data_IF_180881797302
#
_entry.id   IF_180881797302
#
_cell.length_a   1.000
_cell.length_b   1.000
_cell.length_c   1.000
_cell.angle_alpha   90.00
_cell.angle_beta   90.00
_cell.angle_gamma   90.00
#
_symmetry.space_group_name_H-M   'P 1'
#
loop_
_entity.id
_entity.type
_entity.pdbx_description
1 polymer ?
#
# COMPACT_ATOMS: atom_id res chain seq x y z
N UNK A 1 6.22 -0.40 -7.46
CA UNK A 1 8.34 -1.08 -7.53
C UNK A 1 8.47 -1.20 -5.96
N UNK A 2 9.22 -2.72 -5.60
CA UNK A 2 9.64 -2.95 -4.87
C UNK A 2 10.70 -1.87 -3.56
N UNK A 3 10.87 -1.22 -5.05
CA UNK A 3 12.50 0.26 -4.05
C UNK A 3 11.46 1.10 -3.04
N UNK A 4 10.65 1.35 -3.95
CA UNK A 4 9.61 2.03 -3.22
C UNK A 4 8.37 1.85 -2.39
N UNK A 5 8.55 0.56 -1.85
CA UNK A 5 8.03 -0.19 -0.17
C UNK A 5 9.24 -0.50 0.61
N UNK A 6 10.56 -0.58 0.34
CA UNK A 6 11.87 -0.42 1.12
C UNK A 6 12.31 0.56 1.64
N UNK A 7 11.33 1.77 0.78
CA UNK A 7 11.85 3.09 1.03
C UNK A 7 10.79 3.78 2.35
N UNK A 8 9.44 2.75 2.11
CA UNK A 8 8.46 3.36 3.04
C UNK A 8 8.38 2.51 4.56
N UNK A 9 9.29 1.15 4.49
CA UNK A 9 9.57 0.51 5.47
C UNK A 9 10.74 1.24 6.20
N UNK A 10 11.42 1.56 5.88
CA UNK A 10 12.82 2.17 6.15
C UNK A 10 12.29 3.84 6.86
N UNK A 11 11.54 4.50 5.91
CA UNK A 11 10.81 5.76 7.15
C UNK A 11 10.42 5.47 8.03
N UNK A 12 9.44 4.62 7.77
CA UNK A 12 8.18 4.03 9.08
C UNK A 12 9.29 3.80 10.30
N UNK A 13 10.63 3.15 10.29
CA UNK A 13 11.13 2.81 11.03
C UNK A 13 12.10 3.96 11.69
N UNK A 14 12.10 4.89 11.04
CA UNK A 14 12.81 6.08 11.15
C UNK A 14 11.79 6.93 12.35
N UNK A 15 10.68 6.47 11.41
CA UNK A 15 9.89 8.00 12.35
C UNK A 15 9.24 6.68 13.53
N UNK A 16 9.44 5.75 13.77
CA UNK A 16 9.13 5.40 14.82
C UNK A 16 10.25 5.41 16.23
N UNK A 17 11.59 5.31 15.75
CA UNK A 17 12.68 5.59 16.64
C UNK A 17 13.27 7.06 16.89
N UNK A 18 12.67 8.17 16.31
CA UNK A 18 12.25 9.50 16.20
C UNK A 18 11.32 10.05 17.26
N UNK A 19 10.91 8.99 18.28
CA UNK A 19 9.79 9.46 19.22
C UNK A 19 8.63 10.42 18.95
N UNK A 20 8.39 10.53 17.68
CA UNK A 20 7.39 11.28 17.09
C UNK A 20 6.10 11.26 17.43
N UNK A 21 5.21 11.19 18.35
CA UNK A 21 3.56 10.71 17.87
C UNK A 21 2.87 10.93 16.76
N UNK A 22 3.29 10.62 16.04
CA UNK A 22 2.85 10.87 14.51
C UNK A 22 1.80 9.73 14.06
N UNK A 23 1.04 9.65 13.58
CA UNK A 23 -0.06 8.53 12.49
C UNK A 23 0.71 8.43 11.15
N UNK A 24 1.49 7.46 11.06
CA UNK A 24 1.93 6.68 9.64
C UNK A 24 1.09 5.56 9.07
N UNK A 25 0.19 6.09 7.97
CA UNK A 25 0.10 5.37 6.78
C UNK A 25 0.54 5.22 5.56
N UNK A 26 0.09 3.91 5.17
CA UNK A 26 0.48 3.83 3.92
C UNK A 26 -0.68 3.69 3.23
N UNK A 27 -0.49 4.54 1.62
CA UNK A 27 -1.54 4.47 0.42
C UNK A 27 -1.98 3.23 0.05
N UNK A 28 -3.60 3.44 -0.11
CA UNK A 28 -3.81 1.44 -0.36
C UNK A 28 -3.13 1.36 -2.14
N UNK A 29 -3.06 -0.10 -2.42
CA UNK A 29 -2.65 -0.64 -3.46
C UNK A 29 -3.58 -1.83 -3.99
N UNK A 30 -3.75 -1.29 -4.99
CA UNK A 30 -5.04 -2.27 -5.65
C UNK A 30 -5.63 -1.57 -6.89
N UNK A 31 -7.03 -2.00 -7.59
CA UNK A 31 -7.21 -1.49 -9.00
C UNK A 31 -8.05 -0.38 -8.68
N UNK A 32 -7.40 0.81 -9.61
CA UNK A 32 -7.91 2.37 -9.84
C UNK A 32 -9.21 1.97 -10.39
N UNK A 33 -9.60 3.23 -9.73
CA UNK A 33 -10.94 3.63 -10.15
C UNK A 33 -11.27 3.94 -11.78
N UNK A 34 -12.30 3.52 -12.53
CA UNK A 34 -12.76 3.01 -13.61
C UNK A 34 -12.07 2.25 -14.69
N UNK A 35 -11.34 1.29 -13.99
CA UNK A 35 -10.77 -0.24 -14.54
C UNK A 35 -11.20 -1.20 -14.67
N UNK A 36 -11.79 -1.90 -15.28
CA UNK A 36 -12.84 -3.00 -15.84
C UNK A 36 -11.87 -4.36 -15.21
N UNK A 37 -12.05 -5.15 -14.48
CA UNK A 37 -11.39 -6.66 -13.72
C UNK A 37 -10.79 -7.18 -14.91
N UNK A 38 -11.15 -7.44 -15.77
CA UNK A 38 -10.77 -8.38 -16.99
C UNK A 38 -9.27 -7.65 -17.67
N UNK A 39 -9.13 -6.19 -17.56
CA UNK A 39 -8.02 -5.63 -17.88
C UNK A 39 -6.95 -5.19 -16.65
N UNK A 40 -7.13 -5.84 -15.53
CA UNK A 40 -6.06 -5.40 -14.55
C UNK A 40 -5.79 -6.96 -14.51
N UNK A 41 -4.67 -6.34 -13.89
CA UNK A 41 -2.69 -7.62 -14.22
C UNK A 41 -3.08 -8.44 -13.01
N UNK A 42 -2.33 -9.52 -12.61
CA UNK A 42 -2.67 -10.47 -11.74
C UNK A 42 -2.03 -10.04 -10.26
N UNK A 43 -1.12 -9.24 -10.35
CA UNK A 43 -0.32 -8.66 -9.52
C UNK A 43 -1.05 -7.28 -8.76
N UNK A 44 -1.76 -6.59 -9.43
CA UNK A 44 -2.67 -5.48 -8.96
C UNK A 44 -3.63 -6.37 -8.40
N UNK A 45 -4.40 -7.14 -9.04
CA UNK A 45 -6.27 -7.73 -8.48
C UNK A 45 -5.60 -8.89 -7.06
N UNK A 46 -4.10 -9.17 -6.84
CA UNK A 46 -3.94 -9.73 -5.88
C UNK A 46 -3.74 -8.63 -4.73
N UNK A 47 -3.44 -7.82 -4.80
CA UNK A 47 -3.09 -6.71 -3.87
C UNK A 47 -4.26 -6.48 -3.60
N UNK A 48 -5.31 -6.02 -4.25
CA UNK A 48 -6.83 -5.48 -4.33
C UNK A 48 -7.47 -6.36 -3.14
N UNK A 49 -7.64 -7.68 -3.66
CA UNK A 49 -7.92 -8.69 -2.66
C UNK A 49 -7.26 -9.09 -1.27
N UNK A 50 -6.30 -8.91 -1.45
CA UNK A 50 -5.35 -8.73 0.31
C UNK A 50 -5.87 -7.95 0.79
N UNK A 51 -5.75 -6.66 0.10
CA UNK A 51 -6.07 -5.31 0.95
C UNK A 51 -7.92 -5.11 0.85
N UNK A 52 -8.60 -5.95 0.59
CA UNK A 52 -9.82 -5.72 1.00
C UNK A 52 -10.36 -5.76 2.12
N UNK A 53 -11.61 -4.36 2.48
CA UNK A 53 -12.40 -4.31 3.62
C UNK A 53 -13.54 -4.25 3.43
N UNK A 54 -14.19 -4.68 4.50
CA UNK A 54 -15.48 -5.01 4.84
C UNK A 54 -16.17 -3.44 4.74
N UNK A 55 -17.38 -3.64 4.28
CA UNK A 55 -18.46 -2.09 4.43
C UNK A 55 -18.89 -1.83 6.00
#
# INVERSE_FOLDING_TARGET
SVEGESTALFIQRQIKESRLATKVSRLARGIPVGVDLEYADQITLGHALEGRRFL
#
